data_IF_294628219186
#
_entry.id   IF_294628219186
#
_cell.length_a   1.000
_cell.length_b   1.000
_cell.length_c   1.000
_cell.angle_alpha   90.00
_cell.angle_beta   90.00
_cell.angle_gamma   90.00
#
_symmetry.space_group_name_H-M   'P 1'
#
loop_
_entity.id
_entity.type
_entity.pdbx_description
1 polymer ?
#
# COMPACT_ATOMS: atom_id res chain seq x y z
N UNK A 1 30.61 31.66 19.31
CA UNK A 1 30.30 30.94 18.49
C UNK A 1 28.67 30.42 19.07
N UNK A 2 27.76 29.79 17.63
CA UNK A 2 26.26 29.75 18.25
C UNK A 2 26.92 28.37 18.48
N UNK A 3 25.95 27.53 19.31
CA UNK A 3 25.56 26.40 19.85
C UNK A 3 25.11 25.71 18.75
N UNK A 4 26.32 24.20 18.19
CA UNK A 4 25.76 23.30 16.96
C UNK A 4 24.68 23.12 17.34
N UNK A 5 23.78 23.23 16.71
CA UNK A 5 22.27 22.58 16.38
C UNK A 5 22.48 21.29 16.77
N UNK A 6 21.46 20.36 17.82
CA UNK A 6 21.73 19.01 18.09
C UNK A 6 20.99 18.77 17.08
N UNK A 7 21.45 18.12 15.66
CA UNK A 7 20.98 17.55 14.89
C UNK A 7 19.76 16.59 15.19
N UNK A 8 18.53 16.90 15.05
CA UNK A 8 17.43 16.21 15.57
C UNK A 8 17.79 14.79 14.98
N UNK A 9 17.55 13.90 14.80
CA UNK A 9 18.20 12.42 14.42
C UNK A 9 16.19 12.71 13.56
N UNK A 10 16.83 12.12 12.54
CA UNK A 10 15.41 12.19 11.48
C UNK A 10 15.14 10.68 11.99
N UNK A 11 13.34 10.63 11.63
CA UNK A 11 12.43 9.24 11.76
C UNK A 11 12.58 8.81 10.30
N UNK A 12 13.30 7.79 10.54
CA UNK A 12 13.27 6.91 9.50
C UNK A 12 11.87 6.33 9.23
N UNK A 13 11.82 5.83 7.20
CA UNK A 13 10.23 5.55 6.99
C UNK A 13 10.30 5.03 5.33
N UNK A 14 10.53 4.00 5.61
CA UNK A 14 10.17 3.33 4.60
C UNK A 14 9.39 2.86 3.75
N UNK A 15 9.28 3.17 2.82
CA UNK A 15 7.69 3.13 1.53
C UNK A 15 8.44 2.12 0.49
N UNK A 16 7.44 0.46 0.24
CA UNK A 16 7.66 -0.07 -0.79
C UNK A 16 6.13 0.34 -1.68
N UNK A 17 6.80 0.33 -2.96
CA UNK A 17 6.03 0.56 -4.13
C UNK A 17 6.02 -0.71 -5.39
N UNK A 18 4.62 -1.57 -4.77
CA UNK A 18 4.14 -2.97 -5.51
C UNK A 18 3.34 -2.73 -6.03
N UNK A 19 2.83 -3.68 -7.36
CA UNK A 19 1.72 -3.48 -8.88
C UNK A 19 2.38 -4.37 -9.58
N UNK A 20 1.13 -4.37 -10.92
CA UNK A 20 1.59 -4.89 -11.69
C UNK A 20 2.49 -4.02 -13.04
N UNK A 21 2.77 -4.42 -14.27
CA UNK A 21 3.92 -3.40 -14.98
C UNK A 21 3.04 -2.58 -15.51
N UNK A 22 3.50 -1.11 -16.14
CA UNK A 22 2.81 -0.45 -16.54
C UNK A 22 1.79 0.19 -15.61
N UNK A 23 1.44 0.26 -14.65
CA UNK A 23 0.59 0.97 -13.17
C UNK A 23 0.91 2.67 -13.26
N UNK A 24 2.22 2.60 -13.27
CA UNK A 24 2.92 3.87 -13.38
C UNK A 24 3.49 3.75 -11.70
N UNK A 25 3.69 2.73 -11.53
CA UNK A 25 4.82 2.60 -9.93
C UNK A 25 5.37 3.88 -9.98
N UNK A 26 7.14 3.96 -11.09
CA UNK A 26 8.15 4.51 -10.69
C UNK A 26 7.51 5.79 -11.51
N UNK A 27 6.97 6.17 -11.89
CA UNK A 27 6.33 7.36 -12.29
C UNK A 27 6.02 8.31 -10.65
N UNK A 28 5.52 7.68 -10.10
CA UNK A 28 4.63 7.20 -8.74
C UNK A 28 5.67 8.14 -7.95
N UNK A 29 6.92 7.51 -7.57
CA UNK A 29 8.17 7.40 -6.86
C UNK A 29 8.44 8.71 -7.55
N UNK A 30 8.85 9.17 -9.02
CA UNK A 30 9.37 10.25 -9.05
C UNK A 30 8.56 11.79 -9.16
N UNK A 31 7.42 11.37 -8.86
CA UNK A 31 6.37 12.23 -8.58
C UNK A 31 6.23 12.77 -7.19
N UNK A 32 6.50 11.73 -6.31
CA UNK A 32 6.24 11.62 -4.50
C UNK A 32 7.43 12.41 -4.19
N UNK A 33 8.97 12.39 -5.04
CA UNK A 33 10.44 12.59 -4.62
C UNK A 33 10.17 14.20 -4.75
N UNK A 34 9.51 14.36 -6.23
CA UNK A 34 9.79 15.56 -6.51
C UNK A 34 8.83 17.08 -5.90
N UNK A 35 7.91 16.04 -5.53
CA UNK A 35 6.90 17.12 -4.45
C UNK A 35 7.59 17.33 -3.54
N UNK A 36 8.72 16.48 -2.52
CA UNK A 36 9.23 16.54 -1.71
C UNK A 36 10.34 17.70 -1.60
N UNK A 37 11.20 17.61 -2.48
CA UNK A 37 12.63 18.35 -2.83
C UNK A 37 11.98 19.84 -3.32
N UNK A 38 12.63 20.15 -2.22
CA UNK A 38 12.92 22.14 -2.25
C UNK A 38 13.28 22.25 -3.89
N UNK A 39 12.47 23.33 -4.57
CA UNK A 39 13.23 23.62 -6.02
C UNK A 39 14.68 23.97 -6.10
N UNK A 40 15.84 24.58 -5.46
CA UNK A 40 17.20 24.50 -4.91
C UNK A 40 18.62 23.08 -4.22
N UNK A 41 17.54 22.02 -4.38
CA UNK A 41 18.18 20.68 -4.38
C UNK A 41 18.98 20.15 -5.70
N UNK A 42 19.90 20.04 -5.28
CA UNK A 42 20.54 18.80 -6.97
C UNK A 42 19.66 18.09 -6.85
N UNK A 43 19.37 17.82 -8.36
CA UNK A 43 18.65 16.73 -8.66
C UNK A 43 19.02 15.13 -8.07
N UNK A 44 18.03 14.39 -7.52
CA UNK A 44 18.58 13.19 -7.36
C UNK A 44 18.75 12.57 -8.43
N UNK A 45 20.20 12.55 -8.39
CA UNK A 45 20.97 11.66 -9.99
C UNK A 45 20.35 10.23 -10.08
N UNK A 46 20.09 9.43 -9.13
CA UNK A 46 19.08 8.06 -9.44
C UNK A 46 18.31 8.09 -10.60
N UNK A 47 17.25 9.36 -9.99
CA UNK A 47 15.93 9.26 -10.34
C UNK A 47 16.45 10.26 -12.48
N UNK A 48 16.88 10.38 -12.24
CA UNK A 48 17.26 11.60 -13.99
C UNK A 48 17.26 10.24 -14.82
N UNK A 49 16.52 10.06 -16.44
CA UNK A 49 16.79 9.91 -17.28
C UNK A 49 15.14 8.81 -18.06
N UNK A 50 14.97 8.63 -18.96
CA UNK A 50 13.36 7.81 -19.46
C UNK A 50 13.45 6.71 -18.38
N UNK A 51 11.98 6.63 -18.22
CA UNK A 51 11.26 5.63 -17.52
C UNK A 51 11.35 4.28 -18.33
N UNK A 52 12.43 3.54 -17.90
CA UNK A 52 12.57 2.22 -17.99
C UNK A 52 12.17 1.15 -17.47
N UNK A 53 11.70 -0.21 -17.47
CA UNK A 53 11.10 -0.91 -16.92
C UNK A 53 12.21 -0.90 -15.44
N UNK A 54 11.52 -1.15 -14.54
CA UNK A 54 12.15 -1.51 -13.23
C UNK A 54 12.97 -2.94 -13.10
N UNK A 55 13.69 -3.21 -13.10
CA UNK A 55 14.21 -4.69 -13.41
C UNK A 55 14.45 -5.51 -11.65
N UNK A 56 14.81 -4.58 -10.84
CA UNK A 56 15.14 -5.23 -9.71
C UNK A 56 14.61 -3.72 -8.46
N UNK A 57 14.38 -4.28 -7.08
CA UNK A 57 14.18 -3.20 -5.98
C UNK A 57 15.18 -2.56 -6.34
N UNK A 58 14.78 -0.72 -6.02
CA UNK A 58 15.79 0.31 -6.26
C UNK A 58 15.45 1.00 -4.95
N UNK A 59 16.26 1.14 -3.91
CA UNK A 59 15.53 2.26 -3.09
C UNK A 59 16.14 3.57 -3.45
N UNK A 60 15.41 4.76 -3.07
CA UNK A 60 15.67 5.96 -3.37
C UNK A 60 15.22 6.81 -1.88
N UNK A 61 16.66 7.28 -1.27
CA UNK A 61 16.29 8.02 0.02
C UNK A 61 16.53 9.56 -0.29
N UNK A 62 15.55 10.30 0.96
CA UNK A 62 15.82 11.35 0.68
C UNK A 62 15.14 11.88 2.33
N UNK A 63 16.15 13.04 2.62
CA UNK A 63 16.02 13.49 3.83
C UNK A 63 15.74 14.91 3.76
N UNK A 64 14.13 15.59 4.77
CA UNK A 64 13.90 16.83 4.44
C UNK A 64 13.06 16.92 6.01
N UNK A 65 12.35 18.18 6.22
CA UNK A 65 11.94 18.80 7.44
C UNK A 65 10.68 18.69 7.00
N UNK A 66 9.57 18.31 7.39
CA UNK A 66 8.12 18.36 7.07
C UNK A 66 7.45 18.25 8.90
N UNK A 67 6.55 19.68 8.60
CA UNK A 67 6.00 19.92 9.66
C UNK A 67 6.96 20.17 11.52
N UNK A 68 8.23 20.62 10.92
CA UNK A 68 9.20 20.83 12.54
C UNK A 68 9.50 19.33 12.67
N UNK A 69 9.39 18.55 11.88
CA UNK A 69 10.24 17.14 12.43
C UNK A 69 11.12 16.53 10.88
N UNK A 70 12.24 16.07 10.98
CA UNK A 70 13.04 15.36 9.70
C UNK A 70 12.59 14.30 9.84
N UNK A 71 12.41 14.16 8.32
CA UNK A 71 11.97 12.52 8.19
C UNK A 71 13.29 12.11 7.06
N UNK A 72 13.56 11.19 7.31
CA UNK A 72 15.06 10.56 6.36
C UNK A 72 13.83 9.38 5.47
N UNK A 73 13.33 9.41 4.34
CA UNK A 73 12.25 8.89 3.64
C UNK A 73 13.18 7.61 3.04
N UNK A 74 12.79 6.43 2.59
CA UNK A 74 13.36 5.77 1.46
C UNK A 74 12.25 4.72 1.00
N UNK A 75 12.33 5.53 -0.26
CA UNK A 75 10.93 4.49 -1.31
C UNK A 75 11.55 3.50 -1.72
N UNK A 76 10.97 2.79 -2.07
CA UNK A 76 11.63 1.13 -2.90
C UNK A 76 10.51 1.51 -4.22
N UNK A 77 11.56 1.68 -5.35
CA UNK A 77 10.42 0.92 -6.44
C UNK A 77 10.84 -0.86 -6.67
N UNK A 78 9.56 -1.63 -7.28
CA UNK A 78 10.01 -2.64 -7.24
C UNK A 78 9.79 -3.04 -9.04
N UNK A 79 9.83 -3.89 -9.19
CA UNK A 79 9.51 -4.91 -10.62
C UNK A 79 8.34 -4.95 -10.74
N UNK A 80 8.09 -4.42 -11.42
CA UNK A 80 6.42 -4.59 -11.86
C UNK A 80 5.51 -5.97 -12.04
N UNK A 81 4.66 -7.00 -11.36
CA UNK A 81 4.65 -8.18 -11.93
C UNK A 81 4.21 -8.34 -13.51
N UNK A 82 4.91 -9.39 -13.72
CA UNK A 82 4.12 -9.94 -15.62
C UNK A 82 2.85 -10.63 -14.97
N UNK A 83 2.17 -10.23 -16.02
CA UNK A 83 0.61 -11.26 -16.14
C UNK A 83 1.10 -12.66 -16.83
N UNK A 84 2.12 -12.74 -18.02
CA UNK A 84 2.42 -13.75 -18.45
C UNK A 84 4.15 -14.47 -17.78
N UNK A 85 4.35 -14.22 -16.64
CA UNK A 85 5.36 -15.01 -16.06
C UNK A 85 4.79 -15.67 -14.51
N UNK A 86 5.22 -16.65 -13.92
CA UNK A 86 4.83 -17.03 -12.06
C UNK A 86 5.04 -15.71 -11.60
N UNK A 87 3.74 -14.69 -11.23
CA UNK A 87 3.23 -13.87 -9.92
C UNK A 87 3.94 -14.84 -8.52
N UNK A 88 3.90 -15.81 -8.23
CA UNK A 88 4.16 -15.91 -7.60
C UNK A 88 5.62 -16.20 -6.94
N UNK A 89 6.41 -16.31 -7.90
CA UNK A 89 7.83 -16.18 -8.06
C UNK A 89 8.47 -14.85 -7.42
N UNK A 90 7.97 -13.49 -8.87
CA UNK A 90 7.65 -12.35 -8.06
C UNK A 90 7.36 -12.00 -6.98
N UNK A 91 5.98 -12.09 -6.66
CA UNK A 91 5.68 -12.21 -4.73
C UNK A 91 6.66 -12.85 -4.17
N UNK A 92 6.93 -13.86 -4.35
CA UNK A 92 8.70 -14.58 -2.97
C UNK A 92 9.39 -13.65 -2.99
N UNK A 93 9.73 -13.24 -4.03
CA UNK A 93 11.17 -12.38 -4.19
C UNK A 93 10.76 -10.86 -3.53
N UNK A 94 9.39 -10.09 -3.83
CA UNK A 94 9.43 -8.89 -3.08
C UNK A 94 9.35 -9.74 -1.56
N UNK A 95 8.10 -10.69 -1.39
CA UNK A 95 8.25 -11.08 0.48
C UNK A 95 9.68 -11.47 0.87
N UNK A 96 10.49 -12.08 0.01
CA UNK A 96 12.03 -12.24 1.19
C UNK A 96 12.72 -10.64 0.75
N UNK A 97 12.75 -9.87 0.01
CA UNK A 97 13.10 -8.72 0.66
C UNK A 97 13.05 -8.42 1.71
N UNK A 98 11.28 -8.15 2.03
CA UNK A 98 11.04 -7.50 3.71
C UNK A 98 11.45 -8.59 4.39
N UNK A 99 11.57 -9.87 3.86
CA UNK A 99 12.08 -10.17 5.59
C UNK A 99 13.55 -10.15 5.81
N UNK A 100 14.21 -10.33 4.69
CA UNK A 100 15.91 -9.94 4.73
C UNK A 100 15.81 -8.67 5.41
N UNK A 101 14.96 -7.44 5.31
CA UNK A 101 15.20 -6.21 6.35
C UNK A 101 15.04 -6.84 7.74
N UNK A 102 14.01 -7.37 8.43
CA UNK A 102 14.15 -7.80 9.07
C UNK A 102 14.99 -8.83 9.93
N UNK A 103 15.51 -9.59 8.90
CA UNK A 103 17.07 -10.21 9.39
C UNK A 103 17.88 -8.93 9.49
N UNK A 104 17.99 -8.02 9.00
CA UNK A 104 18.88 -7.40 9.16
C UNK A 104 18.74 -6.57 10.49
N UNK A 105 17.92 -6.14 10.87
CA UNK A 105 17.40 -5.54 12.60
C UNK A 105 17.73 -6.66 13.29
N UNK A 106 17.19 -8.09 13.07
CA UNK A 106 17.62 -8.63 14.59
C UNK A 106 18.68 -8.78 14.22
N UNK A 107 20.11 -9.26 13.40
CA UNK A 107 21.41 -9.14 12.97
C UNK A 107 21.62 -7.75 14.31
N UNK A 108 21.07 -6.65 13.92
CA UNK A 108 22.02 -5.51 14.26
C UNK A 108 21.08 -5.64 16.23
N UNK A 109 19.91 -6.14 16.47
CA UNK A 109 19.68 -6.34 17.57
C UNK A 109 20.46 -6.90 18.71
N UNK A 110 20.90 -8.36 18.27
CA UNK A 110 21.64 -9.63 18.62
C UNK A 110 23.34 -8.94 18.80
N UNK A 111 23.58 -7.61 17.91
CA UNK A 111 25.17 -7.67 18.69
C UNK A 111 25.11 -7.14 19.83
N UNK A 112 26.57 -7.72 20.76
CA UNK A 112 26.77 -7.28 22.37
C UNK A 112 27.13 -5.60 22.03
N UNK A 113 27.70 -5.11 20.85
CA UNK A 113 28.22 -3.52 20.70
C UNK A 113 26.99 -3.33 19.69
N UNK A 114 25.87 -3.00 19.72
CA UNK A 114 24.67 -1.91 19.25
C UNK A 114 25.48 -0.79 18.59
N UNK A 115 24.92 -0.82 17.14
CA UNK A 115 25.70 0.80 16.74
C UNK A 115 24.24 2.01 17.02
N UNK A 116 24.92 2.81 17.66
CA UNK A 116 23.70 3.96 17.74
C UNK A 116 23.02 4.65 16.98
N UNK A 117 23.84 4.85 15.76
CA UNK A 117 23.58 4.81 13.88
C UNK A 117 23.13 3.90 13.25
N UNK A 118 22.30 2.97 13.90
CA UNK A 118 22.07 2.03 12.85
C UNK A 118 20.83 2.69 12.33
N UNK A 119 20.37 2.60 11.00
CA UNK A 119 19.47 3.22 10.61
C UNK A 119 18.35 2.25 10.41
N UNK A 120 16.81 2.46 10.47
CA UNK A 120 16.37 1.31 10.62
C UNK A 120 15.66 1.12 8.80
N UNK A 121 15.84 -0.01 8.34
CA UNK A 121 15.56 -0.47 6.90
C UNK A 121 14.30 -1.23 6.63
N UNK A 122 13.49 -1.22 7.60
CA UNK A 122 12.78 -2.04 7.65
C UNK A 122 11.36 -1.46 6.70
N UNK A 123 9.89 -2.13 5.89
CA UNK A 123 9.35 -1.91 5.49
C UNK A 123 8.31 -1.27 5.93
N UNK A 124 7.66 0.21 6.30
CA UNK A 124 6.75 0.66 6.91
C UNK A 124 5.41 0.27 6.09
N UNK A 125 5.33 0.77 5.08
CA UNK A 125 3.98 1.15 4.50
C UNK A 125 4.12 0.20 2.90
N UNK A 126 3.71 -0.35 2.11
CA UNK A 126 3.60 -1.18 0.74
C UNK A 126 2.42 -0.40 -0.12
N UNK A 127 2.91 0.43 -0.82
CA UNK A 127 1.63 0.84 -1.56
C UNK A 127 1.13 -0.19 -2.89
N UNK A 128 0.58 -0.88 -3.21
CA UNK A 128 -0.06 -1.71 -4.03
C UNK A 128 -0.79 -0.82 -5.03
N UNK A 129 -0.36 -1.06 -5.96
CA UNK A 129 -1.04 -0.22 -7.11
C UNK A 129 -2.12 -1.42 -7.70
N UNK A 130 -3.16 -1.19 -8.04
CA UNK A 130 -4.79 -1.40 -9.24
C UNK A 130 -4.36 -0.34 -10.35
N UNK A 131 -4.98 -1.56 -11.32
CA UNK A 131 -5.30 -0.87 -12.27
C UNK A 131 -6.29 -0.43 -12.51
N UNK A 132 -6.45 0.75 -12.63
CA UNK A 132 -7.84 1.90 -13.25
C UNK A 132 -8.67 0.76 -14.00
N UNK A 133 -8.18 0.10 -14.88
CA UNK A 133 -9.12 -0.42 -15.92
C UNK A 133 -9.75 -1.87 -15.11
N UNK A 134 -9.79 -2.41 -14.14
CA UNK A 134 -10.35 -3.29 -13.26
C UNK A 134 -11.45 -2.88 -12.40
N UNK A 135 -12.91 -2.83 -13.14
CA UNK A 135 -13.53 -2.90 -11.81
C UNK A 135 -14.34 -3.76 -10.80
N UNK A 136 -13.06 -4.54 -10.81
CA UNK A 136 -13.24 -5.41 -9.74
C UNK A 136 -11.66 -6.04 -9.55
N UNK A 137 -11.57 -6.60 -8.18
CA UNK A 137 -10.59 -7.16 -7.70
C UNK A 137 -10.25 -8.17 -8.35
N UNK A 138 -8.67 -8.22 -9.18
CA UNK A 138 -8.77 -9.38 -9.89
C UNK A 138 -8.07 -10.88 -9.56
N UNK A 139 -8.25 -11.60 -9.36
CA UNK A 139 -7.50 -12.86 -8.84
C UNK A 139 -6.07 -12.99 -8.72
N UNK A 140 -5.31 -12.35 -9.49
CA UNK A 140 -3.74 -12.45 -9.34
C UNK A 140 -3.30 -11.44 -7.79
N UNK A 141 -4.26 -10.19 -8.09
CA UNK A 141 -4.67 -9.35 -6.91
C UNK A 141 -5.07 -9.56 -5.67
N UNK A 142 -5.49 -9.98 -6.00
CA UNK A 142 -6.15 -11.13 -4.74
C UNK A 142 -5.29 -12.04 -3.53
N UNK A 143 -4.46 -12.58 -4.70
CA UNK A 143 -3.55 -13.55 -4.25
C UNK A 143 -2.39 -12.54 -3.62
N UNK A 144 -1.66 -11.75 -4.61
CA UNK A 144 -0.96 -10.70 -3.66
C UNK A 144 -1.14 -10.02 -2.72
N UNK A 145 -2.46 -9.58 -2.61
CA UNK A 145 -2.78 -8.84 -1.64
C UNK A 145 -2.85 -9.65 -0.33
N UNK A 146 -2.83 -10.93 -0.14
CA UNK A 146 -3.33 -11.52 1.01
C UNK A 146 -2.21 -12.00 1.56
N UNK A 147 -0.73 -11.71 0.23
CA UNK A 147 0.52 -12.57 1.08
C UNK A 147 1.05 -11.43 1.61
N UNK A 148 1.03 -10.31 0.40
CA UNK A 148 1.76 -8.79 1.20
C UNK A 148 1.31 -8.96 2.59
N UNK A 149 -0.20 -8.35 2.82
CA UNK A 149 -0.43 -7.90 4.16
C UNK A 149 -0.10 -9.10 5.57
N UNK A 150 0.71 -9.85 5.06
CA UNK A 150 0.57 -10.62 6.59
C UNK A 150 2.06 -10.44 6.64
N UNK A 151 2.92 -9.28 6.25
CA UNK A 151 4.63 -9.21 6.28
C UNK A 151 4.33 -7.90 6.37
N UNK A 152 3.28 -6.96 6.01
CA UNK A 152 3.82 -5.59 6.24
C UNK A 152 2.34 -4.21 5.78
N UNK A 153 2.25 -3.93 6.22
CA UNK A 153 1.19 -2.52 6.37
C UNK A 153 0.63 -2.50 4.18
N UNK A 154 -0.10 -2.73 3.79
CA UNK A 154 -0.56 -3.13 2.76
C UNK A 154 -1.60 -1.40 2.26
N UNK A 155 -1.14 -0.37 2.04
CA UNK A 155 -2.51 0.23 1.68
C UNK A 155 -2.82 0.31 -0.02
N UNK A 156 -4.09 -0.18 -0.47
CA UNK A 156 -4.35 -0.15 -1.87
C UNK A 156 -4.79 1.07 -2.49
N UNK A 157 -4.32 1.54 -3.70
CA UNK A 157 -4.29 2.96 -4.52
C UNK A 157 -4.47 2.41 -5.78
N UNK A 158 -5.27 3.37 -6.52
CA UNK A 158 -6.16 3.19 -7.88
C UNK A 158 -4.88 3.84 -8.83
N UNK A 159 -3.96 3.42 -9.46
CA UNK A 159 -3.48 4.25 -10.57
C UNK A 159 -3.78 4.74 -12.04
N UNK A 160 -3.19 5.59 -12.62
CA UNK A 160 -3.49 6.49 -13.24
C UNK A 160 -5.17 6.90 -13.69
N UNK A 161 -5.38 7.57 -12.42
CA UNK A 161 -6.94 8.48 -12.04
C UNK A 161 -7.36 9.06 -13.51
N UNK A 162 -6.68 9.50 -14.26
CA UNK A 162 -6.77 10.53 -15.41
C UNK A 162 -7.64 9.77 -16.58
N UNK A 163 -7.83 7.74 -16.63
CA UNK A 163 -8.39 7.25 -17.64
C UNK A 163 -9.95 6.82 -16.39
N UNK A 164 -10.62 7.22 -15.38
CA UNK A 164 -11.41 7.08 -14.94
C UNK A 164 -12.28 8.35 -14.45
N UNK A 165 -13.61 7.92 -15.67
CA UNK A 165 -14.44 8.99 -15.19
C UNK A 165 -14.88 9.48 -13.42
N UNK A 166 -15.30 10.68 -13.27
CA UNK A 166 -15.87 10.75 -11.93
C UNK A 166 -17.20 9.78 -11.22
N UNK A 167 -17.82 9.49 -12.03
CA UNK A 167 -18.81 8.36 -12.21
C UNK A 167 -18.28 6.83 -11.98
N UNK A 168 -17.27 7.07 -12.74
CA UNK A 168 -16.53 5.52 -12.85
C UNK A 168 -15.88 5.75 -11.21
N UNK A 169 -15.31 6.52 -10.87
CA UNK A 169 -14.14 6.35 -9.34
C UNK A 169 -15.03 6.08 -8.11
N UNK A 170 -16.21 6.72 -8.28
CA UNK A 170 -17.66 6.54 -6.88
C UNK A 170 -17.77 5.53 -6.79
N UNK A 171 -18.07 4.53 -7.95
CA UNK A 171 -18.62 3.24 -7.86
C UNK A 171 -16.63 2.19 -7.83
N UNK A 172 -16.15 2.57 -8.61
CA UNK A 172 -14.67 1.78 -8.19
C UNK A 172 -14.50 1.46 -7.08
N UNK A 173 -14.19 2.89 -6.08
CA UNK A 173 -13.84 2.78 -4.76
C UNK A 173 -14.33 1.83 -4.02
N UNK A 174 -15.69 2.04 -3.29
CA UNK A 174 -16.36 1.41 -2.73
C UNK A 174 -16.18 -0.07 -2.96
N UNK A 175 -16.56 -0.52 -4.69
CA UNK A 175 -16.71 -1.88 -4.56
C UNK A 175 -15.70 -2.46 -4.41
N UNK A 176 -14.17 -2.22 -4.61
CA UNK A 176 -13.39 -2.78 -4.18
C UNK A 176 -12.62 -2.86 -2.83
N UNK A 177 -13.33 -1.75 -2.14
CA UNK A 177 -13.03 -2.03 -0.53
C UNK A 177 -14.17 -3.06 -0.28
N UNK A 178 -15.29 -3.06 -0.70
CA UNK A 178 -15.87 -4.19 -0.04
C UNK A 178 -15.94 -5.29 -0.34
N UNK A 179 -15.13 -5.66 -1.51
CA UNK A 179 -14.69 -6.87 -2.19
C UNK A 179 -13.29 -6.96 -0.97
N UNK A 180 -12.24 -5.91 -0.73
CA UNK A 180 -11.04 -6.44 -0.08
C UNK A 180 -11.62 -6.67 1.75
N UNK A 181 -12.83 -6.06 2.23
CA UNK A 181 -13.49 -6.61 3.87
C UNK A 181 -13.99 -7.48 3.78
N UNK A 182 -15.35 -7.20 2.96
CA UNK A 182 -16.17 -8.17 3.32
C UNK A 182 -16.26 -9.39 2.96
N UNK A 183 -15.83 -9.41 1.66
CA UNK A 183 -15.56 -10.79 0.57
C UNK A 183 -14.81 -11.63 1.23
N UNK A 184 -13.24 -11.09 1.03
CA UNK A 184 -12.30 -11.35 0.87
C UNK A 184 -11.39 -11.58 2.03
N UNK A 185 -11.77 -10.43 3.37
CA UNK A 185 -11.22 -10.64 4.79
C UNK A 185 -9.88 -10.25 4.89
N UNK A 186 -9.25 -9.54 4.14
CA UNK A 186 -7.99 -9.50 3.64
C UNK A 186 -7.32 -8.47 5.22
N UNK A 187 -6.29 -8.48 5.87
CA UNK A 187 -5.89 -7.54 6.45
C UNK A 187 -4.95 -6.83 6.43
N UNK A 188 -5.71 -5.59 5.42
CA UNK A 188 -4.60 -4.55 4.75
C UNK A 188 -4.51 -3.15 6.15
N UNK A 189 -3.82 -2.53 5.96
CA UNK A 189 -3.30 -1.23 7.38
C UNK A 189 -5.10 -0.86 7.52
N UNK A 190 -5.24 -0.81 8.44
CA UNK A 190 -6.59 -0.44 9.44
C UNK A 190 -7.90 -1.42 9.41
N UNK A 191 -7.38 -2.43 8.74
CA UNK A 191 -8.01 -3.83 9.60
C UNK A 191 -8.69 -3.71 10.69
N UNK A 192 -9.82 -3.58 11.33
CA UNK A 192 -9.78 -4.30 12.65
C UNK A 192 -9.38 -5.54 13.07
N UNK A 193 -8.61 -5.40 14.03
CA UNK A 193 -7.81 -6.25 14.70
C UNK A 193 -9.34 -7.37 15.65
N UNK A 194 -10.21 -8.22 14.56
CA UNK A 194 -11.10 -8.73 15.31
C UNK A 194 -10.12 -9.80 16.20
N UNK A 195 -10.99 -9.69 17.19
CA UNK A 195 -10.09 -10.39 18.47
C UNK A 195 -9.12 -12.09 18.26
N UNK A 196 -8.34 -12.32 18.61
CA UNK A 196 -7.73 -13.58 18.35
C UNK A 196 -8.36 -14.84 18.53
N UNK A 197 -9.73 -14.51 18.77
CA UNK A 197 -10.54 -16.08 19.28
C UNK A 197 -10.99 -16.71 17.29
N UNK A 198 -10.98 -15.95 16.67
CA UNK A 198 -11.27 -16.51 15.38
C UNK A 198 -10.10 -16.46 14.67
N UNK A 199 -9.71 -17.64 14.49
CA UNK A 199 -8.46 -18.48 13.91
C UNK A 199 -8.95 -18.76 12.67
N UNK A 200 -8.30 -17.64 11.53
CA UNK A 200 -8.57 -17.70 10.20
C UNK A 200 -7.98 -19.25 9.82
N UNK A 201 -8.87 -19.91 9.57
CA UNK A 201 -8.51 -21.68 8.69
C UNK A 201 -7.93 -21.32 7.33
N UNK A 202 -6.68 -21.17 7.41
CA UNK A 202 -6.33 -21.15 5.99
C UNK A 202 -6.13 -22.69 5.43
N UNK A 203 -7.45 -22.26 4.62
CA UNK A 203 -7.96 -23.73 4.13
C UNK A 203 -6.76 -24.24 3.01
N UNK A 204 -5.67 -24.71 3.21
CA UNK A 204 -5.14 -25.85 2.05
C UNK A 204 -5.80 -27.07 1.85
N UNK A 205 -6.50 -26.71 1.27
CA UNK A 205 -7.87 -27.72 0.59
C UNK A 205 -6.80 -28.14 -0.83
N UNK A 206 -5.38 -28.91 -1.17
CA UNK A 206 -5.16 -29.92 -1.95
C UNK A 206 -6.25 -30.95 -1.25
N UNK A 207 -7.66 -30.59 -2.43
CA UNK A 207 -8.13 -32.05 -2.72
C UNK A 207 -7.90 -33.14 -4.06
N UNK A 208 -7.06 -34.03 -3.16
CA UNK A 208 -7.11 -35.27 -4.17
C UNK A 208 -8.75 -35.70 -4.18
N UNK A 209 -9.15 -35.60 -6.14
CA UNK A 209 -10.34 -36.22 -6.09
C UNK A 209 -10.15 -37.44 -6.34
N UNK A 210 -11.03 -38.53 -5.79
CA UNK A 210 -11.61 -39.86 -5.91
C UNK A 210 -12.26 -39.69 -6.06
N UNK A 211 -13.45 -40.37 -7.44
CA UNK A 211 -14.09 -40.38 -7.93
C UNK A 211 -15.18 -41.75 -7.31
N UNK A 212 -16.56 -41.41 -6.53
CA UNK A 212 -17.36 -42.08 -6.73
C UNK A 212 -18.59 -41.89 -7.12
N UNK A 213 -19.49 -43.03 -8.62
CA UNK A 213 -20.63 -42.94 -9.35
C UNK A 213 -20.99 -43.36 -8.18
N UNK A 214 -23.12 -42.75 -7.91
CA UNK A 214 -23.39 -43.39 -7.50
C UNK A 214 -25.02 -42.83 -8.42
N UNK A 215 -25.53 -44.39 -9.03
CA UNK A 215 -26.69 -44.53 -9.95
C UNK A 215 -27.74 -43.94 -10.03
N UNK A 216 -28.46 -42.93 -10.92
CA UNK A 216 -30.10 -42.39 -10.64
C UNK A 216 -31.16 -43.74 -10.87
N UNK A 217 -31.81 -43.73 -10.57
CA UNK A 217 -33.45 -44.54 -11.45
C UNK A 217 -34.65 -43.72 -10.69
N UNK A 218 -35.38 -44.43 -11.44
CA UNK A 218 -36.43 -43.44 -12.26
C UNK A 218 -37.96 -42.95 -11.57
N UNK A 219 -38.53 -42.23 -11.24
CA UNK A 219 -40.24 -41.84 -11.90
C UNK A 219 -40.77 -41.21 -11.37
N UNK A 220 -41.59 -40.57 -12.81
CA UNK A 220 -42.44 -39.56 -12.95
C UNK A 220 -43.91 -38.94 -11.78
N UNK A 221 -44.52 -37.89 -11.80
CA UNK A 221 -45.62 -37.67 -11.76
C UNK A 221 -45.60 -36.09 -11.95
N UNK A 222 -46.62 -35.35 -13.44
CA UNK A 222 -47.63 -34.36 -13.46
C UNK A 222 -47.72 -33.11 -12.36
N UNK A 223 -47.60 -32.26 -13.41
CA UNK A 223 -48.11 -30.89 -13.86
C UNK A 223 -50.05 -31.47 -13.41
N UNK A 224 -50.62 -30.17 -13.21
CA UNK A 224 -50.80 -28.65 -13.89
C UNK A 224 -51.10 -27.66 -12.84
N UNK A 225 -50.96 -26.67 -13.66
CA UNK A 225 -51.89 -25.06 -13.33
C UNK A 225 -51.02 -24.13 -12.39
N UNK A 226 -50.59 -22.74 -12.75
CA UNK A 226 -50.83 -21.36 -12.91
C UNK A 226 -51.27 -20.72 -11.57
N UNK A 227 -49.92 -20.07 -11.35
CA UNK A 227 -50.10 -18.59 -10.97
C UNK A 227 -49.23 -17.43 -11.17
N UNK A 228 -49.09 -17.00 -12.26
CA UNK A 228 -48.27 -16.13 -12.25
C UNK A 228 -47.95 -15.13 -10.36
N UNK A 229 -46.59 -15.21 -10.27
CA UNK A 229 -46.14 -14.15 -9.03
C UNK A 229 -44.59 -13.80 -9.23
N UNK A 230 -44.89 -12.78 -9.67
CA UNK A 230 -43.51 -11.69 -9.51
C UNK A 230 -42.54 -12.36 -8.22
N UNK A 231 -41.15 -12.82 -8.12
CA UNK A 231 -40.16 -12.48 -7.20
C UNK A 231 -39.14 -12.13 -8.10
N UNK A 232 -39.07 -10.54 -7.48
CA UNK A 232 -37.82 -9.69 -7.37
C UNK A 232 -37.41 -10.17 -6.55
N UNK A 233 -36.18 -10.67 -6.83
CA UNK A 233 -34.93 -9.70 -5.46
C UNK A 233 -35.00 -10.15 -3.96
N UNK A 234 -34.62 -11.57 -2.98
CA UNK A 234 -34.63 -11.30 -2.35
C UNK A 234 -33.01 -11.41 -2.31
N UNK A 235 -32.07 -10.25 -1.96
CA UNK A 235 -30.59 -10.05 -1.80
C UNK A 235 -30.67 -9.55 -0.35
N UNK A 236 -29.80 -10.53 0.07
CA UNK A 236 -29.64 -10.85 1.84
C UNK A 236 -29.25 -9.33 2.13
N UNK A 237 -29.89 -8.63 2.93
CA UNK A 237 -29.58 -7.78 3.63
C UNK A 237 -28.75 -8.23 4.84
N UNK A 238 -27.15 -8.53 4.73
CA UNK A 238 -26.51 -8.73 5.28
C UNK A 238 -25.58 -7.38 5.30
N UNK A 239 -25.56 -6.63 6.67
CA UNK A 239 -25.09 -5.12 6.24
C UNK A 239 -23.24 -4.97 6.43
N UNK A 240 -22.92 -4.66 5.60
CA UNK A 240 -21.32 -4.95 5.23
C UNK A 240 -20.44 -4.58 6.46
N UNK A 241 -19.38 -4.96 7.02
CA UNK A 241 -18.85 -4.78 8.20
C UNK A 241 -17.84 -3.35 7.67
N UNK A 242 -17.79 -3.25 6.49
CA UNK A 242 -17.65 -2.05 5.76
C UNK A 242 -18.09 -0.66 6.16
N UNK A 243 -19.49 -1.19 5.82
CA UNK A 243 -21.00 0.27 5.85
C UNK A 243 -20.71 0.10 7.38
N UNK A 244 -21.12 -0.63 8.20
CA UNK A 244 -21.10 -0.32 9.78
C UNK A 244 -19.75 0.58 10.12
N UNK A 245 -18.91 0.31 10.15
CA UNK A 245 -17.22 0.86 10.18
C UNK A 245 -17.45 2.50 9.51
N UNK A 246 -17.93 2.65 8.07
CA UNK A 246 -18.30 4.01 7.74
C UNK A 246 -19.55 4.87 8.03
N UNK A 247 -20.18 4.31 8.46
CA UNK A 247 -21.94 4.88 8.58
C UNK A 247 -22.11 5.12 9.84
N UNK A 248 -21.93 3.90 10.32
CA UNK A 248 -22.71 3.65 12.27
C UNK A 248 -21.51 4.33 13.06
N UNK A 249 -20.58 4.68 12.76
CA UNK A 249 -20.03 4.53 13.67
C UNK A 249 -19.64 6.62 14.39
N UNK A 250 -20.29 6.68 15.64
CA UNK A 250 -20.55 8.17 15.95
C UNK A 250 -18.71 8.68 15.98
N UNK A 251 -18.93 9.41 15.24
CA UNK A 251 -16.87 9.76 15.63
C UNK A 251 -16.52 10.46 16.86
N UNK A 252 -17.81 11.15 16.75
CA UNK A 252 -17.10 12.03 17.86
C UNK A 252 -16.67 11.37 19.69
N UNK A 253 -17.11 9.87 19.62
CA UNK A 253 -16.96 9.08 20.79
C UNK A 253 -15.89 8.68 20.84
N UNK A 254 -14.42 8.29 19.37
CA UNK A 254 -14.10 7.18 19.36
C UNK A 254 -12.36 8.34 19.79
N UNK A 255 -11.80 7.36 19.73
CA UNK A 255 -10.19 7.90 20.54
C UNK A 255 -9.68 8.70 19.23
N UNK A 256 -8.86 9.07 19.41
CA UNK A 256 -8.30 10.21 17.93
C UNK A 256 -7.38 9.08 16.85
N UNK A 257 -6.84 7.75 17.39
CA UNK A 257 -6.22 6.83 16.59
C UNK A 257 -7.38 6.35 15.90
N UNK A 258 -8.41 5.69 16.55
CA UNK A 258 -9.44 4.63 15.72
C UNK A 258 -10.41 5.83 15.22
N UNK A 259 -10.54 7.46 15.36
CA UNK A 259 -11.33 8.02 14.24
C UNK A 259 -10.30 8.45 13.52
N UNK A 260 -8.90 8.52 12.99
CA UNK A 260 -8.06 8.44 12.24
C UNK A 260 -8.22 7.35 10.96
N UNK A 261 -7.97 6.62 11.62
CA UNK A 261 -8.79 4.99 10.62
C UNK A 261 -9.88 4.90 9.93
N UNK A 262 -10.58 5.59 10.79
CA UNK A 262 -12.50 5.68 10.46
C UNK A 262 -11.92 6.52 8.80
N UNK A 263 -11.01 7.79 9.17
CA UNK A 263 -11.22 8.57 8.11
C UNK A 263 -10.19 8.34 6.97
N UNK A 264 -9.49 7.30 7.41
CA UNK A 264 -8.60 6.52 6.54
C UNK A 264 -9.43 5.56 5.24
N UNK A 265 -10.53 4.63 6.54
CA UNK A 265 -11.00 3.64 5.64
C UNK A 265 -12.00 4.52 4.78
N UNK A 266 -12.56 5.44 5.03
CA UNK A 266 -13.95 6.15 4.32
C UNK A 266 -13.13 6.69 2.84
N UNK A 267 -11.56 7.04 2.64
CA UNK A 267 -11.06 7.37 1.75
C UNK A 267 -10.18 6.64 0.94
N UNK A 268 -9.94 5.47 1.52
CA UNK A 268 -9.51 4.19 0.72
C UNK A 268 -10.35 3.75 -0.40
N UNK A 269 -9.82 3.49 -1.22
CA UNK A 269 -8.63 3.41 -2.15
C UNK A 269 -8.55 4.57 -2.57
N UNK A 270 -7.06 5.06 -2.43
CA UNK A 270 -7.16 6.59 -3.50
C UNK A 270 -6.51 6.66 -4.89
N UNK A 271 -7.05 7.22 -5.16
CA UNK A 271 -6.86 7.45 -6.71
C UNK A 271 -5.47 8.61 -7.27
N UNK A 272 -4.82 8.04 -7.61
CA UNK A 272 -3.79 8.63 -8.32
C UNK A 272 -3.06 9.17 -9.41
N UNK A 273 -2.69 10.12 -10.02
CA UNK A 273 -2.28 10.67 -11.31
C UNK A 273 -0.86 11.48 -10.54
N UNK A 274 0.27 10.48 -11.85
CA UNK A 274 1.44 10.85 -11.51
C UNK A 274 1.59 11.84 -12.88
N UNK A 275 2.88 12.92 -12.49
CA UNK A 275 2.89 13.88 -13.56
C UNK A 275 3.70 13.39 -14.81
N UNK A 276 3.62 14.03 -16.30
CA UNK A 276 4.43 13.68 -16.99
C UNK A 276 6.03 14.17 -17.43
N UNK A 277 6.62 13.12 -17.42
CA UNK A 277 8.12 13.72 -17.87
C UNK A 277 8.58 13.75 -19.09
N UNK A 278 9.33 15.07 -19.65
CA UNK A 278 10.16 15.21 -20.72
C UNK A 278 10.83 13.80 -20.81
N UNK A 279 10.30 12.81 -22.03
CA UNK A 279 11.50 11.51 -21.98
C UNK A 279 12.91 11.85 -22.26
N UNK A 280 13.18 13.46 -22.91
CA UNK A 280 14.86 13.84 -23.03
C UNK A 280 15.46 14.29 -21.72
N UNK A 281 14.96 14.68 -20.70
CA UNK A 281 15.42 15.53 -20.01
C UNK A 281 14.69 14.89 -18.66
N UNK A 282 13.81 13.84 -18.47
CA UNK A 282 13.59 13.35 -17.31
C UNK A 282 12.82 13.81 -16.04
N UNK A 283 12.90 15.34 -16.88
CA UNK A 283 12.01 16.40 -15.51
C UNK A 283 10.70 16.56 -15.10
N UNK A 284 9.63 16.86 -14.58
CA UNK A 284 8.22 17.52 -15.00
C UNK A 284 8.28 18.43 -15.81
N UNK A 285 6.92 17.95 -16.88
CA UNK A 285 6.58 19.15 -17.81
C UNK A 285 6.32 20.05 -16.95
N UNK A 286 6.74 21.66 -16.77
CA UNK A 286 6.00 22.33 -15.94
C UNK A 286 5.48 23.16 -17.07
N UNK A 287 3.81 23.27 -16.63
CA UNK A 287 2.75 23.78 -17.70
C UNK A 287 2.59 25.14 -17.01
N UNK A 288 3.25 26.10 -17.63
CA UNK A 288 2.97 27.20 -17.28
C UNK A 288 1.51 27.81 -17.07
N UNK A 289 1.08 28.34 -16.12
CA UNK A 289 -0.29 28.35 -16.50
C UNK A 289 -0.90 29.41 -17.15
N UNK A 290 -1.64 29.29 -17.94
CA UNK A 290 -2.20 30.28 -19.46
C UNK A 290 -2.55 32.03 -18.73
N UNK A 291 -2.20 32.80 -18.77
CA UNK A 291 -1.73 34.18 -17.76
C UNK A 291 -3.36 34.87 -18.71
N UNK A 292 -4.14 34.18 -19.11
CA UNK A 292 -5.52 34.34 -19.85
C UNK A 292 -6.78 34.13 -18.58
N UNK A 293 -6.08 33.11 -18.07
CA UNK A 293 -7.41 32.53 -16.87
C UNK A 293 -7.45 33.30 -15.56
N UNK A 294 -6.62 34.65 -15.69
CA UNK A 294 -6.73 35.66 -14.57
C UNK A 294 -8.50 36.30 -14.41
N UNK A 295 -8.17 37.05 -15.76
CA UNK A 295 -9.42 38.03 -16.31
C UNK A 295 -10.93 37.77 -16.15
N UNK A 296 -11.08 35.98 -15.38
CA UNK A 296 -12.58 35.75 -15.32
C UNK A 296 -13.01 35.11 -14.04
N UNK A 297 -11.87 34.89 -12.95
CA UNK A 297 -11.86 34.91 -11.54
C UNK A 297 -11.69 35.96 -10.75
N UNK A 298 -11.68 37.21 -11.34
CA UNK A 298 -11.24 38.02 -10.07
C UNK A 298 -11.98 39.15 -9.67
N UNK A 299 -13.29 38.81 -9.68
CA UNK A 299 -14.80 40.18 -8.78
C UNK A 299 -15.09 38.75 -8.01
N UNK A 300 -15.61 37.55 -7.98
CA UNK A 300 -16.48 36.81 -6.72
C UNK A 300 -15.27 36.79 -5.38
N UNK A 301 -13.91 36.30 -5.63
CA UNK A 301 -12.95 35.61 -4.66
C UNK A 301 -12.31 36.90 -4.24
N UNK A 302 -12.15 38.24 -4.60
CA UNK A 302 -11.48 39.25 -3.88
C UNK A 302 -11.96 39.51 -2.54
N UNK A 303 -13.10 39.14 -1.73
CA UNK A 303 -13.48 39.97 -0.68
C UNK A 303 -12.62 39.01 0.57
N UNK A 304 -12.13 37.77 1.07
CA UNK A 304 -11.54 36.96 2.10
C UNK A 304 -10.37 36.44 1.95
N UNK A 305 -9.15 37.36 2.00
CA UNK A 305 -7.93 37.03 2.69
C UNK A 305 -6.98 37.67 2.39
N UNK A 306 -6.08 38.42 3.08
CA UNK A 306 -5.08 39.33 2.95
C UNK A 306 -3.61 38.15 2.87
N UNK A 307 -2.99 38.11 2.30
CA UNK A 307 -1.20 38.13 2.39
C UNK A 307 -0.89 37.78 1.08
N UNK A 308 0.02 39.00 0.10
CA UNK A 308 0.47 38.92 -1.15
C UNK A 308 1.51 37.94 -0.98
N UNK A 309 2.06 36.69 -1.53
CA UNK A 309 3.32 36.08 -1.63
C UNK A 309 3.00 34.64 -2.03
N UNK A 310 3.76 34.71 -3.55
CA UNK A 310 4.00 33.77 -4.14
C UNK A 310 3.18 33.19 -4.91
N UNK A 311 2.31 33.89 -6.14
CA UNK A 311 1.96 32.73 -7.26
C UNK A 311 2.89 32.46 -8.21
N UNK A 312 4.16 31.44 -7.80
CA UNK A 312 4.60 30.98 -9.00
C UNK A 312 4.03 29.62 -9.32
N UNK A 313 3.30 29.84 -10.88
CA UNK A 313 2.58 29.33 -11.14
C UNK A 313 3.11 28.22 -12.03
N UNK A 314 3.92 27.71 -11.44
CA UNK A 314 4.07 26.07 -12.09
C UNK A 314 3.43 25.01 -11.92
N UNK A 315 2.16 24.21 -12.56
CA UNK A 315 1.67 23.38 -12.46
C UNK A 315 2.61 22.33 -12.81
N UNK A 316 2.46 21.03 -11.82
CA UNK A 316 2.80 19.55 -12.15
C UNK A 316 1.56 19.12 -12.77
N UNK A 317 1.75 18.18 -13.19
CA UNK A 317 0.80 17.56 -14.74
C UNK A 317 0.90 16.82 -15.77
N UNK A 318 0.13 15.99 -15.85
CA UNK A 318 -0.08 15.93 -17.30
C UNK A 318 -0.75 16.68 -18.31
N UNK A 319 -0.31 16.53 -19.75
CA UNK A 319 -0.90 17.65 -20.89
C UNK A 319 -1.72 16.13 -21.89
N UNK A 320 -2.57 16.59 -22.23
CA UNK A 320 -3.81 16.13 -22.86
C UNK A 320 -3.73 17.22 -24.34
N UNK A 321 -4.44 16.83 -24.92
CA UNK A 321 -4.95 17.73 -26.54
C UNK A 321 -6.09 18.65 -26.33
N UNK A 322 -6.57 18.23 -25.58
CA UNK A 322 -8.00 18.39 -24.35
C UNK A 322 -7.91 19.37 -23.41
N UNK A 323 -7.06 19.32 -22.61
CA UNK A 323 -7.24 20.11 -21.11
C UNK A 323 -5.17 19.82 -20.67
N UNK A 324 -5.05 20.47 -19.75
CA UNK A 324 -4.17 20.13 -18.71
C UNK A 324 -4.49 19.72 -17.41
N UNK A 325 -3.90 18.76 -16.73
CA UNK A 325 -4.38 18.06 -15.91
C UNK A 325 -2.98 18.61 -14.20
N UNK A 326 -3.63 19.18 -13.26
CA UNK A 326 -2.94 19.10 -12.41
C UNK A 326 -3.14 17.99 -11.52
N UNK A 327 -1.37 17.60 -11.14
CA UNK A 327 -1.88 16.36 -10.40
C UNK A 327 -1.81 16.28 -8.76
N UNK A 328 -1.57 17.70 -8.29
CA UNK A 328 -1.62 17.85 -6.92
C UNK A 328 -3.04 18.41 -6.29
N UNK A 329 -4.03 18.69 -7.52
CA UNK A 329 -6.00 18.81 -7.48
C UNK A 329 -6.96 17.91 -7.06
N UNK A 330 -6.81 18.15 -5.46
CA UNK A 330 -7.93 17.61 -4.79
C UNK A 330 -8.81 17.44 -5.86
N UNK A 331 -9.35 17.59 -6.75
CA UNK A 331 -10.79 17.50 -7.34
C UNK A 331 -10.46 16.75 -8.23
N UNK A 332 -8.87 16.31 -8.89
CA UNK A 332 -8.78 14.68 -9.43
C UNK A 332 -7.94 13.86 -9.08
N UNK A 333 -6.74 14.47 -8.04
CA UNK A 333 -5.93 13.55 -7.73
C UNK A 333 -5.61 13.29 -5.97
N UNK A 334 -5.97 12.07 -5.40
CA UNK A 334 -6.24 11.79 -3.71
C UNK A 334 -4.80 11.83 -3.58
N UNK A 335 -3.83 12.25 -4.23
CA UNK A 335 -2.10 11.97 -4.41
C UNK A 335 -1.95 12.79 -2.81
N UNK A 336 -2.41 14.62 -2.97
CA UNK A 336 -2.28 15.23 -1.66
C UNK A 336 -2.70 14.50 -0.30
N UNK A 337 -4.03 14.20 -0.53
CA UNK A 337 -4.36 13.33 0.92
C UNK A 337 -3.35 11.96 0.96
N UNK A 338 -2.99 11.33 0.23
CA UNK A 338 -1.95 9.99 0.41
C UNK A 338 -0.98 10.78 0.64
N UNK A 339 0.03 11.80 0.04
CA UNK A 339 1.13 12.57 0.90
C UNK A 339 0.65 12.52 2.32
N UNK A 340 -0.28 13.32 3.00
CA UNK A 340 -0.63 13.96 4.43
C UNK A 340 -0.67 12.34 5.12
N UNK A 341 -1.30 11.23 4.26
CA UNK A 341 -0.93 10.38 5.10
C UNK A 341 -0.15 9.58 5.58
N UNK A 342 0.54 9.42 4.76
CA UNK A 342 2.21 8.63 5.09
C UNK A 342 3.13 9.59 5.79
N UNK A 343 3.59 10.67 5.73
CA UNK A 343 4.09 11.74 5.50
C UNK A 343 3.36 12.79 7.54
N UNK A 344 2.46 12.61 7.76
CA UNK A 344 1.64 13.71 8.78
C UNK A 344 1.12 12.42 9.76
N UNK A 345 -0.07 12.10 9.47
CA UNK A 345 -1.67 11.82 9.87
C UNK A 345 -0.98 10.15 10.51
N UNK A 346 -0.91 9.13 9.56
CA UNK A 346 -0.77 7.89 9.93
C UNK A 346 1.11 7.07 9.74
N UNK A 347 1.33 8.28 9.46
CA UNK A 347 3.31 7.66 9.98
C UNK A 347 3.60 7.14 11.23
N UNK A 348 3.30 7.43 11.89
CA UNK A 348 3.72 7.24 13.47
C UNK A 348 2.92 5.71 13.62
N UNK A 349 1.94 5.56 13.11
CA UNK A 349 0.68 4.24 13.40
C UNK A 349 1.25 2.95 12.36
N UNK A 350 2.16 3.62 11.33
CA UNK A 350 2.72 2.49 9.84
C UNK A 350 3.71 2.18 10.90
N UNK A 351 4.74 2.94 11.49
CA UNK A 351 5.93 2.31 12.15
C UNK A 351 5.51 1.73 13.15
N UNK A 352 4.72 2.00 14.01
CA UNK A 352 4.14 1.26 15.48
C UNK A 352 3.67 0.15 14.95
N UNK A 353 3.14 -0.36 13.75
CA UNK A 353 2.47 -1.30 13.58
C UNK A 353 3.67 -2.81 13.00
N UNK A 354 4.27 -1.72 12.06
CA UNK A 354 4.94 -2.55 11.52
C UNK A 354 6.39 -3.53 12.69
N UNK A 355 6.56 -2.26 13.50
CA UNK A 355 7.53 -3.20 14.88
C UNK A 355 6.66 -4.14 15.66
N UNK A 356 5.41 -3.97 16.52
CA UNK A 356 4.70 -4.07 17.01
C UNK A 356 3.73 -5.75 16.08
N UNK A 357 3.51 -5.47 15.36
CA UNK A 357 2.52 -6.71 14.02
C UNK A 357 4.10 -7.48 13.91
N UNK A 358 4.24 -7.08 12.59
CA UNK A 358 5.00 -7.95 11.45
C UNK A 358 6.15 -8.37 11.86
N UNK A 359 6.99 -7.11 12.11
CA UNK A 359 8.54 -7.57 13.11
C UNK A 359 8.85 -8.46 14.39
N UNK A 360 7.84 -8.21 15.32
CA UNK A 360 8.00 -9.13 16.27
C UNK A 360 7.08 -10.52 16.46
N UNK A 361 6.08 -10.64 15.55
CA UNK A 361 5.68 -11.35 14.83
C UNK A 361 7.02 -12.46 14.25
N UNK A 362 7.50 -12.19 13.18
CA UNK A 362 8.49 -12.63 12.35
C UNK A 362 9.82 -13.03 13.81
N UNK A 363 9.88 -12.31 13.99
CA UNK A 363 11.20 -12.35 15.24
C UNK A 363 10.99 -13.39 15.86
N UNK A 364 9.76 -13.48 16.62
CA UNK A 364 9.61 -15.04 17.33
C UNK A 364 9.30 -16.18 16.61
N UNK A 365 9.05 -16.04 15.27
CA UNK A 365 9.15 -17.08 14.21
C UNK A 365 10.64 -17.43 14.16
N UNK A 366 11.08 -16.90 13.70
CA UNK A 366 12.72 -16.99 14.01
C UNK A 366 13.89 -17.57 15.00
N UNK A 367 13.36 -17.21 16.32
CA UNK A 367 13.70 -17.40 17.32
C UNK A 367 13.54 -18.58 17.52
N UNK A 368 12.05 -19.33 17.65
CA UNK A 368 12.03 -20.12 18.39
C UNK A 368 12.39 -21.62 17.15
N UNK A 369 12.29 -21.31 15.65
CA UNK A 369 13.06 -21.68 14.69
C UNK A 369 14.47 -21.83 14.79
N UNK A 370 15.41 -21.15 14.98
CA UNK A 370 16.92 -20.93 15.62
C UNK A 370 16.60 -21.81 17.21
N UNK A 371 16.13 -22.14 18.68
CA UNK A 371 15.53 -23.00 19.07
C UNK A 371 15.36 -24.62 18.88
N UNK A 372 14.23 -24.65 17.92
CA UNK A 372 14.32 -25.78 17.42
C UNK A 372 15.12 -26.49 16.63
N UNK A 373 15.91 -26.06 15.70
CA UNK A 373 17.13 -26.20 15.04
C UNK A 373 18.66 -26.51 16.33
N UNK A 374 18.86 -25.55 16.89
CA UNK A 374 19.39 -26.19 18.15
C UNK A 374 19.55 -27.52 19.20
N UNK A 375 18.23 -27.16 19.38
CA UNK A 375 17.84 -28.75 20.26
C UNK A 375 17.82 -30.10 19.16
N UNK A 376 17.60 -29.73 18.06
CA UNK A 376 17.69 -30.99 17.11
C UNK A 376 19.59 -31.43 17.13
N UNK A 377 20.03 -30.25 16.40
CA UNK A 377 21.58 -30.49 16.60
C UNK A 377 22.01 -31.58 17.69
N UNK A 378 21.47 -30.98 18.65
CA UNK A 378 22.28 -31.48 20.33
C UNK A 378 21.68 -32.78 20.62
N UNK A 379 20.29 -32.97 19.94
CA UNK A 379 20.00 -34.69 20.39
C UNK A 379 20.29 -35.89 19.05
N UNK A 380 20.63 -34.98 18.17
CA UNK A 380 21.45 -35.75 16.92
C UNK A 380 23.05 -35.85 17.87
N UNK A 381 23.89 -35.00 17.93
CA UNK A 381 24.98 -35.34 18.80
C UNK A 381 25.03 -36.47 19.98
N UNK A 382 23.85 -36.51 20.79
CA UNK A 382 23.93 -37.20 21.61
C UNK A 382 23.73 -38.42 21.38
N UNK A 383 22.75 -38.98 20.16
CA UNK A 383 22.68 -40.03 19.73
C UNK A 383 23.91 -40.78 18.92
N UNK A 384 24.41 -39.43 18.36
CA UNK A 384 25.91 -40.47 17.60
C UNK A 384 27.09 -40.68 18.87
N UNK A 385 27.24 -39.66 19.98
CA UNK A 385 27.67 -40.35 21.27
C UNK A 385 27.72 -41.77 21.58
N UNK A 386 25.94 -42.09 21.45
CA UNK A 386 25.74 -43.34 22.15
C UNK A 386 26.21 -44.29 21.02
N UNK A 387 25.69 -44.37 20.10
CA UNK A 387 26.05 -45.34 19.09
C UNK A 387 27.62 -45.14 19.16
N UNK A 388 28.42 -44.26 19.04
CA UNK A 388 30.10 -44.51 19.30
C UNK A 388 30.35 -45.17 20.46
N UNK A 389 29.48 -45.23 21.54
CA UNK A 389 30.02 -45.95 22.96
C UNK A 389 29.11 -47.56 22.32
N UNK A 390 28.74 -48.04 21.91
CA UNK A 390 28.23 -49.68 22.00
C UNK A 390 29.26 -49.62 20.79
N UNK A 391 30.03 -48.82 19.83
CA UNK A 391 31.35 -49.91 19.18
C UNK A 391 32.43 -50.03 20.04
#
# INVERSE_FOLDING_TARGET
MPPKSRKKNATPLNIMVTGFSGVGKTAFVRTFCETLTEQDTDPIPELTGPLSKTEKPYPVSLDFDYEGERIALTVIDTPGFQVNTSIEKSLQEITEYIEQQFDLAIAEELKVKRNPKAVDTRVHACLYFLDANDRSLGANDLAILKRLSTRVNVIPVISKGDTLTIAQKAVIQPTIMHEIFDRYKIPIFGYPDLDEDEEFEVLDTVQEEDEEEEEADTEEHNLPNGQEKKSQNAVDQQSSLYDEICNETDVDTLDEETRGLVEYLRKSPYVLISYEEDPRTGRPIVIKGDPNRQQHMDEEQMAMSPQPGSLNTNIIGRQYPWTTLDCLNPQFSDFSILKTLLLSTHRKLLITETVERFYEGYRTERLLLRKANKTMSVVMGKKILEELHHI
#
